data_IF_864644887045
#
_entry.id   IF_864644887045
#
_cell.length_a   1.000
_cell.length_b   1.000
_cell.length_c   1.000
_cell.angle_alpha   90.00
_cell.angle_beta   90.00
_cell.angle_gamma   90.00
#
_symmetry.space_group_name_H-M   'P 1'
#
loop_
_entity.id
_entity.type
_entity.pdbx_description
1 polymer ?
#
# COMPACT_ATOMS: atom_id res chain seq x y z
N UNK A 1 -7.81 4.55 0.88
CA UNK A 1 -8.61 4.97 2.84
C UNK A 1 -9.72 6.03 2.90
N UNK A 2 -9.72 7.36 2.46
CA UNK A 2 -10.54 8.42 2.95
C UNK A 2 -12.07 7.98 2.32
N UNK A 3 -11.84 7.76 0.88
CA UNK A 3 -13.19 7.33 -0.16
C UNK A 3 -13.81 6.07 0.51
N UNK A 4 -12.95 5.34 0.84
CA UNK A 4 -14.13 3.96 1.26
C UNK A 4 -14.32 4.47 2.39
N UNK A 5 -13.92 5.09 3.64
CA UNK A 5 -14.32 5.60 5.03
C UNK A 5 -15.59 6.27 4.82
N UNK A 6 -15.73 7.08 3.88
CA UNK A 6 -16.57 8.33 3.44
C UNK A 6 -17.58 7.77 3.13
N UNK A 7 -17.75 6.64 2.38
CA UNK A 7 -19.13 5.94 1.81
C UNK A 7 -19.68 4.98 3.10
N UNK A 8 -18.90 4.88 4.07
CA UNK A 8 -19.27 3.98 5.10
C UNK A 8 -19.99 4.81 6.17
N UNK A 9 -19.74 6.21 6.37
CA UNK A 9 -20.22 6.94 6.80
C UNK A 9 -21.31 7.94 6.40
N UNK A 10 -21.82 8.12 5.18
CA UNK A 10 -22.44 8.87 4.28
C UNK A 10 -23.47 8.12 3.49
N UNK A 11 -23.21 7.05 2.74
CA UNK A 11 -23.78 6.15 2.44
C UNK A 11 -24.13 6.39 0.81
N UNK A 12 -23.42 7.54 0.25
CA UNK A 12 -22.96 7.64 -1.10
C UNK A 12 -21.95 6.94 -2.00
N UNK A 13 -22.60 6.55 -3.04
CA UNK A 13 -22.33 5.93 -3.84
C UNK A 13 -20.56 6.62 -4.44
N UNK A 14 -20.77 7.28 -4.73
CA UNK A 14 -19.63 8.30 -5.74
C UNK A 14 -18.37 8.13 -4.82
N UNK A 15 -18.34 7.98 -3.80
CA UNK A 15 -17.42 7.41 -2.88
C UNK A 15 -16.90 6.39 -2.98
N UNK A 16 -17.80 4.96 -3.12
CA UNK A 16 -16.98 3.53 -3.26
C UNK A 16 -16.73 3.72 -4.88
N UNK A 17 -17.64 4.12 -5.74
CA UNK A 17 -16.73 4.26 -7.25
C UNK A 17 -15.35 4.67 -7.41
N UNK A 18 -15.22 6.18 -6.32
CA UNK A 18 -13.92 6.64 -6.79
C UNK A 18 -12.85 5.15 -5.77
N UNK A 19 -13.35 4.84 -4.83
CA UNK A 19 -12.23 4.44 -3.84
C UNK A 19 -12.04 2.60 -4.82
N UNK A 20 -12.68 1.82 -5.04
CA UNK A 20 -12.77 0.80 -6.37
C UNK A 20 -12.28 1.92 -7.61
N UNK A 21 -12.13 2.86 -8.34
CA UNK A 21 -11.24 2.91 -9.46
C UNK A 21 -9.75 3.25 -8.75
N UNK A 22 -9.61 3.67 -7.60
CA UNK A 22 -8.05 3.73 -7.18
C UNK A 22 -7.60 3.11 -6.75
N UNK A 23 -8.16 1.84 -6.00
CA UNK A 23 -7.58 0.34 -6.04
C UNK A 23 -7.05 -0.63 -7.56
N UNK A 24 -8.20 -0.44 -8.09
CA UNK A 24 -8.07 -0.88 -9.97
C UNK A 24 -6.72 -0.17 -9.82
N UNK A 25 -6.71 0.71 -10.45
CA UNK A 25 -5.30 1.77 -11.11
C UNK A 25 -4.10 1.14 -9.68
N UNK A 26 -3.90 1.39 -8.88
CA UNK A 26 -2.82 0.58 -7.97
C UNK A 26 -2.30 -0.44 -8.81
N UNK A 27 -3.20 -1.74 -8.57
CA UNK A 27 -3.26 -2.93 -9.40
C UNK A 27 -2.96 -3.14 -10.76
N UNK A 28 -3.55 -2.31 -10.93
CA UNK A 28 -2.66 -2.43 -12.88
C UNK A 28 -1.54 -1.61 -13.19
N UNK A 29 -1.38 -0.24 -12.46
CA UNK A 29 -0.52 0.81 -12.79
C UNK A 29 0.75 0.72 -11.71
N UNK A 30 0.45 0.42 -10.95
CA UNK A 30 1.30 0.60 -9.46
C UNK A 30 2.21 -0.83 -8.83
N UNK A 31 1.42 -1.80 -9.36
CA UNK A 31 1.66 -3.13 -8.57
C UNK A 31 2.44 -3.74 -9.96
N UNK A 32 4.01 -4.52 -10.11
CA UNK A 32 4.07 -5.21 -10.63
C UNK A 32 5.78 -6.11 -9.96
N UNK A 33 5.40 -6.94 -10.93
CA UNK A 33 6.60 -8.21 -9.93
C UNK A 33 6.67 -8.37 -8.41
N UNK A 34 5.56 -8.49 -7.69
CA UNK A 34 5.40 -8.62 -6.64
C UNK A 34 5.78 -7.10 -5.46
N UNK A 35 6.00 -6.00 -6.25
CA UNK A 35 6.70 -4.58 -5.46
C UNK A 35 5.33 -3.99 -6.10
N UNK A 36 5.21 -2.54 -4.53
CA UNK A 36 4.47 -1.38 -4.92
C UNK A 36 5.51 -0.53 -5.67
N UNK A 37 5.38 0.35 -6.39
CA UNK A 37 5.76 1.23 -7.40
C UNK A 37 4.95 2.88 -6.40
N UNK A 38 6.24 3.72 -6.34
CA UNK A 38 5.81 5.05 -5.07
C UNK A 38 5.01 6.06 -5.93
N UNK A 39 5.51 6.03 -7.22
CA UNK A 39 4.98 7.16 -8.51
C UNK A 39 4.39 6.91 -9.64
N UNK A 40 3.06 7.31 -10.44
CA UNK A 40 2.82 7.01 -11.95
C UNK A 40 3.21 8.61 -12.09
N UNK A 41 3.64 8.75 -13.68
CA UNK A 41 3.98 9.56 -13.77
C UNK A 41 4.07 9.81 -15.69
N UNK A 42 3.61 10.77 -16.47
CA UNK A 42 3.79 10.07 -18.07
C UNK A 42 3.49 9.06 -18.19
N UNK A 43 2.41 8.18 -17.77
CA UNK A 43 2.20 6.77 -18.53
C UNK A 43 3.30 5.62 -17.92
N UNK A 44 4.23 6.19 -16.54
CA UNK A 44 5.14 4.95 -16.08
C UNK A 44 5.33 5.14 -14.91
N UNK A 45 5.16 3.99 -13.87
CA UNK A 45 5.62 3.91 -12.91
C UNK A 45 7.21 3.31 -12.75
N UNK A 46 8.29 3.97 -12.20
CA UNK A 46 9.81 3.68 -12.01
C UNK A 46 10.09 3.32 -10.46
N UNK A 47 9.57 4.33 -9.52
CA UNK A 47 10.17 4.41 -8.14
C UNK A 47 9.63 3.62 -7.58
N UNK A 48 10.53 2.42 -6.63
CA UNK A 48 10.00 1.65 -5.99
C UNK A 48 9.23 2.63 -4.72
N UNK A 49 8.66 1.30 -3.84
CA UNK A 49 7.63 2.05 -2.80
C UNK A 49 8.74 1.34 -1.98
N UNK A 50 7.95 2.36 -0.72
CA UNK A 50 8.57 2.49 0.64
C UNK A 50 7.75 1.99 1.61
N UNK A 51 8.24 1.76 2.75
CA UNK A 51 7.45 0.97 4.01
C UNK A 51 5.70 1.79 3.71
N UNK A 52 5.83 3.13 4.00
CA UNK A 52 4.53 3.73 4.36
C UNK A 52 3.19 3.21 2.87
N UNK A 53 4.01 3.58 1.89
CA UNK A 53 3.36 3.09 0.28
C UNK A 53 2.09 1.81 0.22
N UNK A 54 3.13 0.86 1.21
CA UNK A 54 2.35 -0.77 1.33
C UNK A 54 1.61 -0.92 2.51
N UNK A 55 2.24 0.01 3.77
CA UNK A 55 1.42 0.30 5.06
C UNK A 55 0.24 1.08 4.73
N UNK A 56 0.13 2.10 4.18
CA UNK A 56 -1.04 3.06 4.23
C UNK A 56 -2.12 2.66 2.52
N UNK A 57 -1.49 2.13 1.89
CA UNK A 57 -2.67 1.56 1.28
C UNK A 57 -3.04 0.05 1.56
N UNK A 58 -2.28 -0.78 2.24
CA UNK A 58 -3.31 -2.14 2.97
C UNK A 58 -4.02 -1.69 3.67
N UNK A 59 -3.97 -0.81 4.32
CA UNK A 59 -5.40 -0.41 5.30
C UNK A 59 -6.05 0.12 4.62
N UNK A 60 -5.70 1.54 3.80
CA UNK A 60 -7.07 1.50 2.78
C UNK A 60 -7.79 0.07 1.95
N UNK A 61 -7.23 -0.70 1.52
CA UNK A 61 -7.68 -1.64 1.34
C UNK A 61 -8.80 -2.49 1.67
N UNK A 62 -8.31 -3.21 3.45
CA UNK A 62 -8.96 -3.47 4.34
C UNK A 62 -10.15 -2.17 4.93
N UNK A 63 -10.43 -0.93 4.81
CA UNK A 63 -11.29 -0.01 4.91
C UNK A 63 -12.33 -0.49 3.69
N UNK A 64 -11.62 -0.83 2.04
CA UNK A 64 -12.54 -1.12 0.88
C UNK A 64 -13.42 -2.73 1.21
N UNK A 65 -12.96 -3.20 1.63
CA UNK A 65 -13.40 -4.70 2.00
C UNK A 65 -14.39 -4.68 2.65
N UNK A 66 -14.41 -3.37 4.22
CA UNK A 66 -15.44 -3.43 5.18
C UNK A 66 -16.32 -2.96 4.63
N UNK A 67 -16.30 -2.36 3.37
CA UNK A 67 -17.27 -1.28 2.27
C UNK A 67 -18.13 -1.85 1.41
N UNK A 68 -17.35 -2.72 0.61
CA UNK A 68 -17.46 -3.76 -0.19
C UNK A 68 -18.15 -4.80 -0.04
N UNK A 69 -17.39 -5.42 0.79
CA UNK A 69 -17.74 -7.02 1.31
C UNK A 69 -16.44 -7.76 0.46
N UNK A 70 -15.74 -7.44 -0.54
CA UNK A 70 -15.44 -8.09 -1.47
C UNK A 70 -14.12 -8.37 -1.47
N UNK A 71 -13.59 -9.99 -0.90
CA UNK A 71 -12.57 -10.70 -0.26
C UNK A 71 -11.29 -10.45 -0.94
N UNK A 72 -11.11 -10.13 -2.71
CA UNK A 72 -10.00 -9.83 -3.16
C UNK A 72 -9.06 -8.36 -2.84
N UNK A 73 -10.15 -7.72 -2.26
CA UNK A 73 -9.01 -6.09 -1.32
C UNK A 73 -8.59 -6.61 -0.10
N UNK A 74 -9.48 -7.80 0.48
CA UNK A 74 -8.63 -8.39 2.13
C UNK A 74 -7.36 -9.22 1.46
N UNK A 75 -7.18 -9.64 0.58
CA UNK A 75 -6.39 -10.98 0.26
C UNK A 75 -5.34 -10.02 -0.48
N UNK A 76 -5.93 -9.13 -1.49
CA UNK A 76 -4.48 -7.77 -2.05
C UNK A 76 -3.77 -7.17 -0.69
N UNK A 77 -4.45 -6.88 0.73
CA UNK A 77 -3.90 -6.47 1.39
C UNK A 77 -3.19 -7.30 1.99
N UNK A 78 -2.75 -8.46 2.55
CA UNK A 78 -2.33 -9.74 2.95
C UNK A 78 -1.01 -9.85 2.09
N UNK A 79 -1.56 -9.84 1.03
CA UNK A 79 -0.07 -9.88 0.13
C UNK A 79 1.04 -8.40 0.25
N UNK A 80 0.25 -7.13 0.29
CA UNK A 80 1.09 -5.94 0.65
C UNK A 80 1.94 -6.38 2.02
N UNK A 81 1.05 -6.77 3.20
CA UNK A 81 1.82 -6.92 4.33
C UNK A 81 2.68 -8.10 4.43
N UNK A 82 2.98 -9.06 3.42
CA UNK A 82 3.64 -10.29 3.02
C UNK A 82 4.73 -9.54 2.71
N UNK A 83 4.79 -8.19 1.74
CA UNK A 83 5.92 -7.63 1.39
C UNK A 83 6.67 -7.30 2.20
N UNK A 84 5.96 -6.41 2.96
CA UNK A 84 6.27 -5.65 4.36
C UNK A 84 6.94 -6.55 5.11
N UNK A 85 6.31 -7.41 5.51
CA UNK A 85 7.65 -8.79 6.77
C UNK A 85 8.55 -9.40 5.89
N UNK A 86 8.78 -9.39 4.57
CA UNK A 86 9.80 -10.10 3.84
C UNK A 86 11.35 -8.92 3.88
N UNK A 87 10.64 -7.66 3.36
CA UNK A 87 11.56 -6.26 2.72
C UNK A 87 11.71 -5.36 3.54
N UNK A 88 11.06 -5.15 4.97
CA UNK A 88 10.97 -4.42 5.34
C UNK A 88 11.32 -4.25 7.15
N UNK A 89 10.99 -5.66 7.23
CA UNK A 89 11.32 -5.65 8.48
C UNK A 89 12.73 -6.18 9.23
N UNK A 90 13.12 -5.48 10.43
CA UNK A 90 14.63 -5.65 10.85
C UNK A 90 14.30 -6.77 11.77
N UNK A 91 14.99 -7.94 11.55
CA UNK A 91 14.77 -9.29 12.58
C UNK A 91 15.73 -9.78 14.03
N UNK A 92 16.51 -8.58 13.22
CA UNK A 92 18.13 -8.64 14.60
C UNK A 92 17.50 -7.50 15.34
N UNK A 93 17.00 -6.03 15.22
CA UNK A 93 16.86 -5.29 16.09
C UNK A 93 15.15 -5.06 16.57
N UNK A 94 14.65 -5.80 15.61
CA UNK A 94 12.93 -5.11 15.99
C UNK A 94 12.87 -3.91 14.72
N UNK A 95 11.11 -3.63 14.61
CA UNK A 95 10.53 -2.63 13.58
C UNK A 95 10.90 -3.00 12.13
N UNK A 96 10.52 -2.00 11.84
CA UNK A 96 10.76 -1.61 9.85
C UNK A 96 11.57 -0.54 9.86
N UNK A 97 12.44 -1.09 8.17
CA UNK A 97 13.42 -0.17 8.01
C UNK A 97 12.64 0.81 6.98
N UNK A 98 12.35 1.77 6.46
CA UNK A 98 11.12 2.95 5.13
C UNK A 98 11.75 2.11 3.72
N UNK A 99 12.76 1.75 3.53
CA UNK A 99 13.27 1.52 2.28
C UNK A 99 12.86 -0.06 1.93
N UNK A 100 12.74 -0.89 0.65
CA UNK A 100 12.86 -2.15 0.71
C UNK A 100 14.29 -2.78 1.02
N UNK A 101 14.81 -4.00 1.32
CA UNK A 101 16.22 -4.63 1.49
C UNK A 101 16.99 -4.81 -0.02
N UNK A 102 15.73 -4.99 -1.16
CA UNK A 102 16.39 -5.45 -2.29
C UNK A 102 16.40 -3.98 -3.16
N UNK A 103 16.11 -2.69 -2.49
CA UNK A 103 16.30 -1.45 -3.08
C UNK A 103 17.69 -1.25 -3.20
N UNK A 104 17.85 0.05 -3.33
CA UNK A 104 18.67 1.16 -3.52
C UNK A 104 20.07 0.63 -2.11
N UNK A 105 21.47 0.16 -2.64
CA UNK A 105 22.12 -0.24 -1.66
C UNK A 105 22.72 1.19 -1.16
N UNK A 106 21.98 1.15 0.28
CA UNK A 106 21.96 2.70 0.78
C UNK A 106 23.04 2.14 2.15
N UNK A 107 24.08 3.16 2.22
CA UNK A 107 25.21 2.77 3.47
C UNK A 107 24.39 2.56 4.50
N UNK A 108 23.43 3.39 4.79
CA UNK A 108 22.61 2.99 6.17
C UNK A 108 20.95 3.09 6.02
N UNK A 109 20.12 1.57 6.12
CA UNK A 109 18.80 1.58 5.75
C UNK A 109 18.41 2.24 6.89
N UNK A 110 17.08 3.81 6.95
CA UNK A 110 16.23 4.86 7.93
C UNK A 110 15.66 3.86 8.26
N UNK A 111 15.40 3.79 9.70
CA UNK A 111 13.51 2.97 10.40
C UNK A 111 13.02 4.84 11.08
N UNK A 112 12.42 5.38 10.24
CA UNK A 112 11.42 6.17 11.65
C UNK A 112 10.91 5.84 12.99
N UNK A 113 11.19 6.41 13.97
CA UNK A 113 10.89 6.14 15.42
C UNK A 113 9.76 6.78 15.41
N UNK A 114 9.34 7.40 14.74
CA UNK A 114 7.88 8.30 14.50
C UNK A 114 6.81 8.12 13.17
N UNK A 115 5.55 8.20 13.80
CA UNK A 115 4.55 7.85 12.52
C UNK A 115 4.47 9.30 11.98
N UNK A 116 3.98 9.32 10.67
CA UNK A 116 3.80 10.58 10.11
C UNK A 116 2.19 10.97 9.96
#
# INVERSE_FOLDING_TARGET
RAFAYAYEALGDQRYQDVALANARFVREALWAEGRLLHSWKDGQARIPGMLEDYAYYGLGLVELYRATGDRDHLEWARELLEVILSQFADETNGGFFDTAADGESLIVRPKSLFDA
#
